data_IF_464416232901
#
_entry.id   IF_464416232901
#
_cell.length_a   1.000
_cell.length_b   1.000
_cell.length_c   1.000
_cell.angle_alpha   90.00
_cell.angle_beta   90.00
_cell.angle_gamma   90.00
#
_symmetry.space_group_name_H-M   'P 1'
#
loop_
_entity.id
_entity.type
_entity.pdbx_description
1 polymer ?
#
# COMPACT_ATOMS: atom_id res chain seq x y z
N UNK A 1 1.29 4.91 -6.72
CA UNK A 1 0.12 4.48 -6.75
C UNK A 1 -0.61 4.73 -5.01
N UNK A 2 -1.08 5.69 -4.50
CA UNK A 2 -1.67 5.57 -3.10
C UNK A 2 -2.85 4.91 -2.78
N UNK A 3 -2.20 3.63 -1.74
CA UNK A 3 -2.82 3.06 -1.30
C UNK A 3 -3.92 2.83 -0.24
N UNK A 4 -3.97 4.27 0.04
CA UNK A 4 -5.52 5.04 0.62
C UNK A 4 -6.41 4.93 0.26
N UNK A 5 -6.80 5.17 -1.04
CA UNK A 5 -7.61 4.97 -1.82
C UNK A 5 -8.45 3.41 -1.94
N UNK A 6 -7.69 2.96 -1.94
CA UNK A 6 -7.93 1.45 -2.17
C UNK A 6 -8.25 0.90 -0.89
N UNK A 7 -7.75 1.11 0.17
CA UNK A 7 -8.84 0.44 1.36
C UNK A 7 -10.34 0.40 1.61
N UNK A 8 -11.07 1.51 0.74
CA UNK A 8 -12.06 1.97 1.37
C UNK A 8 -13.67 1.10 0.38
N UNK A 9 -12.64 0.57 -0.31
CA UNK A 9 -13.70 0.06 -1.59
C UNK A 9 -13.56 -1.67 -1.91
N UNK A 10 -12.75 -2.29 -1.57
CA UNK A 10 -12.69 -3.75 -1.64
C UNK A 10 -12.89 -4.69 -0.99
N UNK A 11 -12.44 -4.35 0.35
CA UNK A 11 -13.31 -5.69 1.49
C UNK A 11 -14.20 -5.12 1.93
N UNK A 12 -15.47 -5.69 1.17
CA UNK A 12 -16.96 -5.77 1.52
C UNK A 12 -17.11 -6.64 2.75
N UNK A 13 -16.07 -7.76 3.17
CA UNK A 13 -15.97 -8.21 4.51
C UNK A 13 -15.30 -8.10 5.60
N UNK A 14 -14.30 -7.79 5.43
CA UNK A 14 -13.62 -7.34 6.74
C UNK A 14 -12.31 -6.30 6.72
N UNK A 15 -12.86 -5.08 7.15
CA UNK A 15 -12.05 -3.89 6.94
C UNK A 15 -11.17 -4.26 8.43
N UNK A 16 -10.16 -5.02 8.05
CA UNK A 16 -9.34 -4.81 9.00
C UNK A 16 -8.59 -4.26 8.51
N UNK A 17 -7.40 -3.36 9.43
CA UNK A 17 -6.00 -2.76 8.80
C UNK A 17 -5.23 -3.36 9.40
N UNK A 18 -5.03 -4.11 8.59
CA UNK A 18 -3.44 -5.45 8.86
C UNK A 18 -2.59 -5.60 7.65
N UNK A 19 -1.80 -6.04 7.55
CA UNK A 19 -0.83 -6.79 6.43
C UNK A 19 -1.85 -7.57 5.54
N UNK A 20 -2.52 -8.28 5.98
CA UNK A 20 -3.30 -9.06 5.05
C UNK A 20 -4.37 -8.30 4.20
N UNK A 21 -4.97 -7.52 4.56
CA UNK A 21 -5.73 -6.60 3.87
C UNK A 21 -5.32 -5.64 3.06
N UNK A 22 -3.48 -5.51 3.43
CA UNK A 22 -3.02 -4.70 2.19
C UNK A 22 -2.66 -5.29 1.05
N UNK A 23 -2.16 -6.82 1.33
CA UNK A 23 -1.83 -7.87 0.13
C UNK A 23 -3.11 -8.31 -0.34
N UNK A 24 -4.25 -8.30 -0.45
CA UNK A 24 -5.27 -8.56 -0.84
C UNK A 24 -5.86 -7.49 -1.97
N UNK A 25 -5.26 -6.06 -1.71
CA UNK A 25 -4.94 -5.27 -2.74
C UNK A 25 -4.00 -5.18 -3.97
N UNK A 26 -2.51 -5.91 -3.19
CA UNK A 26 -2.11 -6.09 -4.19
C UNK A 26 -2.31 -7.49 -4.95
N UNK A 27 -2.88 -8.49 -4.07
CA UNK A 27 -3.73 -9.45 -5.13
C UNK A 27 -4.40 -9.26 -6.64
N UNK A 28 -5.58 -8.18 -6.07
CA UNK A 28 -6.35 -7.60 -6.68
C UNK A 28 -5.57 -7.20 -8.45
N UNK A 29 -4.58 -5.89 -7.48
CA UNK A 29 -4.29 -5.48 -8.88
C UNK A 29 -3.09 -6.25 -9.59
N UNK A 30 -2.24 -7.21 -9.36
CA UNK A 30 -1.34 -8.40 -9.55
C UNK A 30 -2.61 -8.99 -10.88
N UNK A 31 -3.92 -9.41 -10.46
CA UNK A 31 -4.48 -10.23 -10.97
C UNK A 31 -5.05 -9.08 -12.07
N UNK A 32 -5.30 -8.15 -12.27
CA UNK A 32 -5.58 -6.95 -13.21
C UNK A 32 -4.81 -6.53 -14.22
N UNK A 33 -3.26 -6.01 -14.04
CA UNK A 33 -2.20 -5.70 -15.07
C UNK A 33 -1.44 -6.65 -15.24
N UNK A 34 -0.97 -7.99 -14.73
CA UNK A 34 0.08 -8.89 -13.95
C UNK A 34 1.19 -8.46 -13.21
N UNK A 35 2.13 -9.31 -12.72
CA UNK A 35 3.20 -8.87 -12.02
C UNK A 35 4.12 -8.19 -12.12
N UNK A 36 4.40 -7.72 -12.93
CA UNK A 36 5.64 -7.34 -13.89
C UNK A 36 4.97 -5.37 -13.74
N UNK A 37 3.63 -5.16 -13.69
CA UNK A 37 3.34 -3.87 -13.73
C UNK A 37 3.05 -3.11 -11.94
N UNK A 38 3.45 -4.26 -11.19
CA UNK A 38 2.85 -4.16 -9.81
C UNK A 38 4.21 -4.08 -8.93
N UNK A 39 4.25 -3.07 -7.94
CA UNK A 39 5.08 -2.91 -6.53
C UNK A 39 4.41 -2.12 -5.81
N UNK A 40 5.48 -1.96 -4.70
CA UNK A 40 5.04 -1.83 -2.59
C UNK A 40 5.22 0.03 -2.91
N UNK A 41 4.38 0.22 -2.21
CA UNK A 41 4.76 1.92 -1.73
C UNK A 41 3.80 1.47 -0.03
N UNK A 42 4.40 1.58 0.77
CA UNK A 42 3.71 1.80 2.33
C UNK A 42 2.98 3.17 2.71
N UNK A 43 3.96 4.10 2.36
CA UNK A 43 3.51 5.04 2.81
C UNK A 43 3.23 5.65 3.97
N UNK A 44 3.94 4.97 5.08
CA UNK A 44 4.29 4.99 6.30
C UNK A 44 5.57 5.82 6.71
N UNK A 45 5.75 6.71 7.71
CA UNK A 45 6.44 7.75 8.20
C UNK A 45 6.46 7.36 9.36
N UNK A 46 8.00 7.85 10.22
CA UNK A 46 8.06 7.68 11.39
C UNK A 46 7.64 8.61 11.86
N UNK A 47 6.70 8.57 13.28
CA UNK A 47 6.63 9.54 13.68
C UNK A 47 5.02 9.53 13.70
N UNK A 48 3.94 11.23 13.93
CA UNK A 48 2.72 11.37 13.82
C UNK A 48 2.14 11.30 12.48
N UNK A 49 2.40 9.79 11.78
CA UNK A 49 1.31 9.48 10.24
C UNK A 49 -0.05 10.41 10.19
N UNK A 50 -0.94 10.24 11.30
CA UNK A 50 -2.02 10.86 11.09
C UNK A 50 -2.25 12.03 11.12
N UNK A 51 -1.66 12.98 12.12
CA UNK A 51 -1.23 14.39 12.29
C UNK A 51 -0.77 14.93 10.76
N UNK A 52 0.40 14.30 10.33
CA UNK A 52 0.64 15.06 8.85
C UNK A 52 -0.53 14.56 7.84
N UNK A 53 -0.66 13.38 7.98
CA UNK A 53 -2.14 13.33 6.84
C UNK A 53 -3.12 14.35 6.88
N UNK A 54 -3.62 14.92 8.19
CA UNK A 54 -4.45 16.12 8.71
C UNK A 54 -3.79 17.24 8.14
N UNK A 55 -2.36 17.64 8.28
CA UNK A 55 -2.11 19.13 7.94
C UNK A 55 -2.20 18.63 6.35
N UNK A 56 -1.77 17.78 5.78
CA UNK A 56 -2.33 17.56 4.39
C UNK A 56 -3.53 17.67 4.04
N UNK A 57 -4.53 17.21 4.63
CA UNK A 57 -6.28 17.37 3.98
C UNK A 57 -6.59 18.74 4.56
N UNK A 58 -5.91 19.47 5.38
CA UNK A 58 -6.21 20.88 5.51
C UNK A 58 -5.68 21.78 4.12
N UNK A 59 -4.49 21.55 4.12
CA UNK A 59 -3.81 22.57 3.11
C UNK A 59 -4.05 21.82 1.57
N UNK A 60 -4.84 21.14 1.43
CA UNK A 60 -5.24 20.63 0.20
C UNK A 60 -6.45 21.34 -0.41
N UNK A 61 -7.55 20.92 0.95
CA UNK A 61 -9.00 21.26 1.13
C UNK A 61 -9.82 20.21 0.61
N UNK A 62 -9.08 18.80 0.82
CA UNK A 62 -9.32 17.55 0.18
C UNK A 62 -10.36 16.87 1.57
N UNK A 63 -10.58 17.55 2.42
CA UNK A 63 -11.22 17.11 3.51
C UNK A 63 -12.59 17.59 3.11
N UNK A 64 -13.26 17.83 2.64
CA UNK A 64 -14.51 18.83 2.21
C UNK A 64 -15.19 17.41 1.18
N UNK A 65 -14.52 16.49 0.15
CA UNK A 65 -14.81 15.67 -0.57
C UNK A 65 -15.30 14.53 -0.56
N UNK A 66 -14.58 13.91 1.07
CA UNK A 66 -15.29 12.65 1.21
C UNK A 66 -16.46 12.88 1.10
N UNK A 67 -17.63 12.20 0.09
CA UNK A 67 -18.63 12.25 0.09
C UNK A 67 -19.15 10.80 1.03
N UNK A 68 -18.50 9.77 0.95
CA UNK A 68 -19.09 8.20 0.95
C UNK A 68 -19.10 8.92 2.54
N UNK A 69 -20.57 8.42 3.32
CA UNK A 69 -21.10 9.20 4.27
C UNK A 69 -20.65 7.17 5.14
N UNK A 70 -19.88 6.78 5.13
CA UNK A 70 -19.09 5.72 5.75
C UNK A 70 -18.16 6.31 7.32
N UNK A 71 -18.56 6.18 8.16
CA UNK A 71 -17.18 6.36 9.12
C UNK A 71 -16.25 5.53 9.68
N UNK A 72 -15.05 6.26 9.08
CA UNK A 72 -13.73 5.88 9.39
C UNK A 72 -13.38 5.63 10.41
N UNK A 73 -12.95 4.56 11.16
CA UNK A 73 -12.19 4.64 12.20
C UNK A 73 -10.49 5.24 11.58
N UNK A 74 -10.28 6.16 11.52
CA UNK A 74 -8.73 6.79 11.76
C UNK A 74 -7.62 5.96 12.11
N UNK A 75 -7.61 4.75 11.89
CA UNK A 75 -5.80 4.07 12.37
C UNK A 75 -4.25 4.50 12.12
N UNK A 76 -3.62 4.75 13.16
CA UNK A 76 -2.31 5.41 13.27
C UNK A 76 -1.47 4.90 11.84
N UNK A 77 -1.84 3.38 11.65
CA UNK A 77 -1.11 2.81 10.77
C UNK A 77 -1.67 1.06 10.64
N UNK A 78 -1.28 0.74 9.31
CA UNK A 78 -1.69 -0.86 8.69
C UNK A 78 -0.47 -1.80 9.55
N UNK A 79 -1.13 -2.59 10.43
CA UNK A 79 -0.83 -3.34 11.45
C UNK A 79 0.28 -4.05 10.61
N UNK A 80 1.31 -3.94 11.36
CA UNK A 80 2.86 -4.54 10.48
C UNK A 80 3.54 -4.01 9.41
N UNK A 81 3.17 -2.88 9.10
CA UNK A 81 3.66 -1.75 8.42
C UNK A 81 3.63 -0.55 8.99
N UNK A 82 3.47 -0.91 10.46
CA UNK A 82 3.97 0.59 10.77
C UNK A 82 5.32 1.17 10.82
N UNK A 83 6.46 0.27 10.93
CA UNK A 83 7.69 0.97 10.81
C UNK A 83 8.51 0.66 9.32
N UNK A 84 9.03 2.19 8.55
CA UNK A 84 9.18 2.05 7.55
C UNK A 84 10.65 1.51 7.36
N UNK A 85 10.92 1.02 8.02
CA UNK A 85 12.56 0.16 7.66
C UNK A 85 12.22 -1.80 8.02
N UNK A 86 10.58 -1.42 8.50
CA UNK A 86 10.40 -3.30 8.84
C UNK A 86 9.31 -3.45 7.67
N UNK A 87 8.43 -2.72 7.18
CA UNK A 87 7.61 -2.15 6.70
C UNK A 87 8.00 -3.91 5.28
N UNK A 88 8.99 -3.61 4.46
CA UNK A 88 9.55 -4.24 3.26
C UNK A 88 9.97 -5.92 4.07
N UNK A 89 10.56 -6.01 4.96
CA UNK A 89 10.57 -7.54 5.56
C UNK A 89 9.64 -8.18 5.31
N UNK A 90 8.44 -7.41 6.38
CA UNK A 90 6.78 -8.04 6.24
C UNK A 90 6.10 -8.00 5.36
N UNK A 91 6.35 -7.78 4.34
CA UNK A 91 5.52 -7.83 2.67
C UNK A 91 6.93 -8.91 2.41
N UNK A 92 7.73 -9.32 2.19
CA UNK A 92 8.90 -9.88 1.74
C UNK A 92 8.33 -11.80 2.21
N UNK A 93 7.82 -11.74 3.98
CA UNK A 93 7.85 -12.61 4.76
C UNK A 93 6.35 -13.40 3.92
N UNK A 94 5.64 -12.51 3.55
CA UNK A 94 4.23 -12.70 3.18
C UNK A 94 4.26 -13.08 2.12
N UNK A 95 4.89 -12.95 0.90
CA UNK A 95 4.95 -13.71 -0.55
C UNK A 95 5.17 -14.58 -0.39
N UNK A 96 6.68 -14.95 0.79
CA UNK A 96 7.39 -16.27 0.36
C UNK A 96 6.27 -17.43 1.15
N UNK A 97 5.90 -16.75 2.01
CA UNK A 97 4.63 -17.57 3.22
C UNK A 97 3.33 -18.36 2.00
N UNK A 98 3.23 -16.83 1.31
CA UNK A 98 2.62 -17.50 -0.11
C UNK A 98 2.91 -18.11 -1.14
N UNK A 99 4.27 -18.70 -1.37
CA UNK A 99 4.63 -19.29 -2.09
C UNK A 99 4.68 -18.80 -3.94
N UNK A 100 5.18 -17.17 -3.84
CA UNK A 100 5.94 -16.53 -4.32
C UNK A 100 7.20 -16.78 -4.74
N UNK A 101 7.95 -16.67 -6.09
CA UNK A 101 8.94 -16.85 -6.46
C UNK A 101 9.99 -16.46 -6.01
N UNK A 102 10.88 -16.08 -6.08
CA UNK A 102 12.05 -14.97 -5.55
C UNK A 102 12.48 -13.97 -6.85
N UNK A 103 12.12 -14.49 -8.16
CA UNK A 103 11.48 -13.69 -9.28
C UNK A 103 11.25 -12.96 -9.16
N UNK A 104 9.38 -12.96 -8.91
CA UNK A 104 8.19 -12.52 -8.87
C UNK A 104 8.72 -11.53 -7.47
N UNK A 105 8.85 -12.05 -6.43
CA UNK A 105 9.38 -11.17 -5.28
C UNK A 105 10.21 -9.71 -5.42
N UNK A 106 11.79 -10.14 -6.13
CA UNK A 106 12.23 -9.53 -6.78
C UNK A 106 12.08 -8.43 -7.87
N UNK A 107 10.69 -8.74 -8.64
CA UNK A 107 10.41 -7.75 -9.92
C UNK A 107 9.32 -6.59 -8.55
N UNK A 108 8.78 -7.00 -7.39
CA UNK A 108 7.59 -6.53 -6.83
C UNK A 108 8.10 -5.17 -5.82
N UNK A 109 9.35 -6.11 -5.04
CA UNK A 109 10.02 -5.14 -4.23
C UNK A 109 11.31 -4.21 -4.61
N UNK A 110 10.97 -4.14 -5.73
CA UNK A 110 11.60 -3.04 -6.69
C UNK A 110 12.59 -3.28 -8.06
N UNK A 111 12.29 -4.36 -8.69
CA UNK A 111 13.01 -4.37 -9.87
C UNK A 111 11.87 -3.76 -10.57
N UNK A 112 10.73 -4.17 -10.86
CA UNK A 112 9.61 -3.12 -11.80
C UNK A 112 9.67 -1.30 -11.60
N UNK A 113 9.69 -1.38 -10.74
CA UNK A 113 10.39 0.43 -10.83
C UNK A 113 11.79 0.93 -11.66
N UNK A 114 12.73 -0.46 -10.86
CA UNK A 114 14.29 0.09 -11.79
C UNK A 114 14.22 -0.04 -12.94
N UNK A 115 13.45 -1.25 -13.92
CA UNK A 115 12.85 -1.56 -14.88
C UNK A 115 12.80 -0.10 -15.77
N UNK A 116 11.05 0.28 -15.40
CA UNK A 116 10.80 1.66 -15.78
C UNK A 116 11.66 2.80 -15.59
N UNK A 117 12.07 2.68 -14.49
CA UNK A 117 13.38 3.97 -14.37
C UNK A 117 14.53 4.10 -15.35
N UNK A 118 14.88 3.11 -16.08
CA UNK A 118 15.89 2.98 -16.94
C UNK A 118 15.43 2.98 -17.97
N UNK A 119 14.22 2.58 -18.60
CA UNK A 119 13.40 2.85 -20.05
C UNK A 119 13.11 4.53 -20.16
N UNK A 120 13.02 5.60 -19.13
CA UNK A 120 12.04 6.64 -18.87
C UNK A 120 13.58 7.26 -18.98
N UNK A 121 15.12 7.16 -18.13
CA UNK A 121 15.69 7.93 -17.84
C UNK A 121 17.29 7.60 -18.58
N UNK A 122 17.35 6.71 -19.39
CA UNK A 122 18.29 6.28 -20.55
C UNK A 122 18.55 7.35 -22.00
#
# INVERSE_FOLDING_TARGET
MCIRDSHTTMSKTKMTHDLDSFMEHFEYVKNMVGIDHVGFGVDCLYGDHVGVHHAFAQALSIAATSKTGAEYEEVPYVKYLENPTESSWNIIRWLVKHNYSDEDIGKVIGGNAIRVLQEVWA
#
